data_IF_606630603184
#
_entry.id   IF_606630603184
#
_cell.length_a   1.000
_cell.length_b   1.000
_cell.length_c   1.000
_cell.angle_alpha   90.00
_cell.angle_beta   90.00
_cell.angle_gamma   90.00
#
_symmetry.space_group_name_H-M   'P 1'
#
loop_
_entity.id
_entity.type
_entity.pdbx_description
1 polymer ?
#
# COMPACT_ATOMS: atom_id res chain seq x y z
N UNK A 1 -4.84 9.57 14.42
CA UNK A 1 -4.10 9.49 13.39
C UNK A 1 -2.77 10.67 12.98
N UNK A 2 -2.67 11.95 13.57
CA UNK A 2 -1.59 12.71 13.69
C UNK A 2 -0.54 12.72 14.71
N UNK A 3 -0.38 12.70 15.82
CA UNK A 3 0.39 12.40 16.94
C UNK A 3 1.28 11.51 16.30
N UNK A 4 0.48 10.54 16.08
CA UNK A 4 1.48 8.44 15.62
C UNK A 4 1.97 9.09 14.02
N UNK A 5 1.57 9.90 12.92
CA UNK A 5 2.31 10.52 12.29
C UNK A 5 3.66 11.45 12.55
N UNK A 6 3.19 12.37 13.17
CA UNK A 6 4.24 13.42 13.88
C UNK A 6 5.40 12.63 14.75
N UNK A 7 5.14 11.84 15.78
CA UNK A 7 6.14 11.16 16.53
C UNK A 7 6.98 10.39 15.83
N UNK A 8 6.08 9.28 14.44
CA UNK A 8 7.48 8.84 13.31
C UNK A 8 8.29 9.56 12.67
N UNK A 9 7.79 10.80 12.52
CA UNK A 9 8.42 11.82 11.63
C UNK A 9 9.94 11.94 12.45
N UNK A 10 9.29 12.52 14.16
CA UNK A 10 10.31 12.66 14.50
C UNK A 10 11.35 11.90 14.68
N UNK A 11 10.84 9.97 15.21
CA UNK A 11 11.96 9.38 15.34
C UNK A 11 12.18 8.90 14.18
N UNK A 12 12.29 9.19 13.10
CA UNK A 12 13.03 8.67 11.30
C UNK A 12 13.84 10.01 11.44
N UNK A 13 13.43 10.93 11.60
CA UNK A 13 15.06 12.43 11.44
C UNK A 13 15.88 11.87 12.77
N UNK A 14 15.43 11.64 13.83
CA UNK A 14 16.66 11.14 14.94
C UNK A 14 17.15 9.67 14.83
N UNK A 15 16.96 8.60 13.48
CA UNK A 15 17.10 7.38 13.36
C UNK A 15 18.51 7.42 12.41
N UNK A 16 17.92 8.72 11.23
CA UNK A 16 18.87 9.15 10.25
C UNK A 16 20.01 9.60 11.25
N UNK A 17 19.93 10.88 11.73
CA UNK A 17 21.19 11.49 12.59
C UNK A 17 21.66 10.30 13.16
N UNK A 18 21.28 9.05 13.58
CA UNK A 18 22.10 8.41 14.65
C UNK A 18 22.95 7.29 13.72
N UNK A 19 22.24 7.27 12.66
CA UNK A 19 22.60 6.52 11.39
C UNK A 19 24.00 6.97 11.48
N UNK A 20 24.09 8.00 10.29
CA UNK A 20 25.19 9.46 9.96
C UNK A 20 26.27 9.09 11.12
N UNK A 21 25.92 9.73 11.99
CA UNK A 21 26.62 9.66 13.47
C UNK A 21 27.57 8.94 13.56
N UNK A 22 26.91 7.68 14.06
CA UNK A 22 27.94 6.34 14.51
C UNK A 22 28.18 5.43 13.31
N UNK A 23 27.72 6.10 11.81
CA UNK A 23 28.35 4.95 10.54
C UNK A 23 27.59 3.47 10.82
N UNK A 24 26.35 3.29 10.89
CA UNK A 24 26.00 2.20 11.54
C UNK A 24 24.74 2.10 10.52
N UNK A 25 25.01 0.88 9.92
CA UNK A 25 24.10 -0.11 8.93
C UNK A 25 22.63 -0.01 9.63
N UNK A 26 22.45 -0.66 10.52
CA UNK A 26 21.63 -1.60 11.73
C UNK A 26 20.89 -0.54 12.26
N UNK A 27 21.07 1.09 12.37
CA UNK A 27 20.58 2.43 12.13
C UNK A 27 19.76 2.93 11.00
N UNK A 28 20.74 2.86 9.89
CA UNK A 28 19.94 2.92 8.67
C UNK A 28 18.85 2.09 8.39
N UNK A 29 18.93 0.88 8.30
CA UNK A 29 17.83 -0.15 8.26
C UNK A 29 16.81 0.07 9.09
N UNK A 30 17.15 0.48 10.49
CA UNK A 30 15.94 0.70 11.23
C UNK A 30 15.52 2.34 10.70
N UNK A 31 16.07 2.81 10.34
CA UNK A 31 15.64 4.57 9.84
C UNK A 31 14.98 3.95 8.56
N UNK A 32 15.04 3.10 7.73
CA UNK A 32 14.35 2.55 6.16
C UNK A 32 13.09 2.17 7.01
N UNK A 33 13.04 1.00 8.39
CA UNK A 33 11.62 0.62 8.95
C UNK A 33 10.81 1.66 9.75
N UNK A 34 11.47 2.51 9.92
CA UNK A 34 10.40 3.83 10.25
C UNK A 34 10.22 4.95 9.00
N UNK A 35 10.75 4.78 8.14
CA UNK A 35 10.90 5.83 6.73
C UNK A 35 9.24 4.94 6.34
N UNK A 36 9.57 3.49 6.08
CA UNK A 36 7.72 2.96 5.68
C UNK A 36 6.58 3.26 6.21
N UNK A 37 6.65 2.83 7.77
CA UNK A 37 5.50 3.35 8.75
C UNK A 37 5.46 4.53 8.45
N UNK A 38 6.05 6.03 8.17
CA UNK A 38 5.64 6.89 8.19
C UNK A 38 4.95 6.97 6.60
N UNK A 39 5.28 6.33 5.65
CA UNK A 39 4.52 6.26 4.10
C UNK A 39 3.24 5.96 4.89
N UNK A 40 2.98 4.92 5.62
CA UNK A 40 1.25 3.93 5.41
C UNK A 40 0.85 5.29 6.50
N UNK A 41 1.31 5.90 7.17
CA UNK A 41 0.51 6.74 7.83
C UNK A 41 0.57 8.26 6.98
N UNK A 42 1.15 8.42 6.12
CA UNK A 42 1.02 9.70 5.44
C UNK A 42 -0.13 9.88 4.31
N UNK A 43 -0.14 8.02 3.80
CA UNK A 43 -1.03 7.54 3.00
C UNK A 43 -2.31 8.13 3.23
N UNK A 44 -2.70 8.21 4.49
CA UNK A 44 -4.29 8.83 4.98
C UNK A 44 -4.18 10.16 4.73
N UNK A 45 -2.81 10.97 5.26
CA UNK A 45 -3.29 12.53 5.21
C UNK A 45 -3.08 13.34 3.51
N UNK A 46 -3.08 12.31 2.33
CA UNK A 46 -2.27 12.82 0.68
C UNK A 46 -4.15 12.34 0.42
N UNK A 47 -4.86 11.05 0.88
CA UNK A 47 -6.26 11.14 0.76
C UNK A 47 -7.17 12.42 1.47
N UNK A 48 -7.28 12.72 2.08
CA UNK A 48 -7.65 13.97 3.11
C UNK A 48 -7.41 15.26 2.46
N UNK A 49 -7.78 16.35 2.62
CA UNK A 49 -7.79 18.09 2.41
C UNK A 49 -6.70 18.34 2.46
N UNK A 50 -5.76 19.20 1.90
CA UNK A 50 -4.69 19.67 1.94
C UNK A 50 -4.31 19.81 2.98
N UNK A 51 -2.75 19.18 4.03
CA UNK A 51 -2.50 19.08 5.06
C UNK A 51 -0.98 19.04 5.24
N UNK A 52 -0.33 19.73 5.85
CA UNK A 52 1.78 19.66 6.39
C UNK A 52 1.87 18.00 5.91
N UNK A 53 1.10 16.77 7.06
CA UNK A 53 1.55 15.95 6.64
C UNK A 53 1.41 14.62 5.63
N UNK A 54 0.95 15.08 4.89
CA UNK A 54 0.79 14.43 3.49
C UNK A 54 2.39 14.44 2.98
N UNK A 55 3.15 15.65 2.66
CA UNK A 55 4.38 15.82 2.50
C UNK A 55 5.37 14.44 3.48
N UNK A 56 5.21 14.08 4.52
CA UNK A 56 5.59 13.02 4.89
C UNK A 56 5.71 11.93 4.51
N UNK A 57 5.08 11.87 2.69
CA UNK A 57 5.19 10.78 2.09
C UNK A 57 6.47 10.76 1.40
N UNK A 58 6.49 12.67 1.24
CA UNK A 58 7.60 12.87 0.33
C UNK A 58 9.32 13.20 0.91
N UNK A 59 9.67 12.24 2.02
CA UNK A 59 10.74 11.98 2.62
C UNK A 59 11.28 10.86 2.08
N UNK A 60 9.73 10.03 1.11
CA UNK A 60 10.66 8.79 0.39
C UNK A 60 10.58 9.50 -0.71
N UNK A 61 11.24 8.11 -2.00
CA UNK A 61 11.22 8.83 -3.47
C UNK A 61 9.98 9.34 -4.14
N UNK A 62 8.85 8.50 -3.40
CA UNK A 62 7.87 8.33 -3.89
C UNK A 62 7.29 10.16 -3.94
N UNK A 63 6.30 10.45 -4.32
CA UNK A 63 5.47 11.55 -4.28
C UNK A 63 4.43 11.75 -3.89
N UNK A 64 3.73 12.28 -2.78
CA UNK A 64 2.39 12.87 -2.60
C UNK A 64 1.17 13.25 -3.57
N UNK A 65 2.15 14.38 -4.78
CA UNK A 65 1.39 15.08 -5.25
C UNK A 65 1.09 13.80 -6.63
N UNK A 66 2.14 12.94 -7.13
CA UNK A 66 1.72 11.55 -8.30
C UNK A 66 1.01 10.53 -7.30
N UNK A 67 0.70 10.32 -5.88
CA UNK A 67 0.09 9.20 -5.76
C UNK A 67 -0.72 9.57 -4.93
N UNK A 68 -1.68 10.65 -5.06
CA UNK A 68 -2.71 11.26 -5.00
C UNK A 68 -3.51 11.07 -6.57
N UNK A 69 -2.97 11.15 -7.83
CA UNK A 69 -3.25 10.82 -8.85
C UNK A 69 -3.56 9.07 -9.28
N UNK A 70 -2.28 8.97 -8.94
CA UNK A 70 -1.45 7.27 -9.42
C UNK A 70 -3.10 6.49 -8.25
N UNK A 71 -2.37 6.59 -6.79
CA UNK A 71 -3.42 5.73 -6.24
C UNK A 71 -4.67 6.34 -5.85
N UNK A 72 -4.71 7.68 -5.27
CA UNK A 72 -5.90 8.33 -5.08
C UNK A 72 -7.56 8.24 -6.21
N UNK A 73 -6.97 8.55 -7.39
CA UNK A 73 -8.02 9.06 -8.96
C UNK A 73 -7.79 7.73 -9.46
N UNK A 74 -6.62 6.95 -9.77
CA UNK A 74 -7.13 5.68 -10.75
C UNK A 74 -7.28 4.49 -9.81
N UNK A 75 -6.11 4.06 -8.76
CA UNK A 75 -6.12 2.38 -8.10
C UNK A 75 -7.63 2.41 -7.36
N UNK A 76 -7.87 3.36 -6.63
CA UNK A 76 -8.90 3.62 -5.73
C UNK A 76 -10.29 3.58 -6.56
N UNK A 77 -10.18 3.80 -7.58
CA UNK A 77 -11.47 4.14 -8.68
C UNK A 77 -11.85 3.29 -9.47
N UNK A 78 -10.90 1.98 -9.76
CA UNK A 78 -10.68 1.03 -10.57
C UNK A 78 -9.51 -0.03 -10.61
N UNK A 79 -9.77 -0.67 -9.13
CA UNK A 79 -8.28 -1.21 -8.56
C UNK A 79 -8.62 -2.32 -9.36
N UNK A 80 -7.23 -2.87 -9.16
CA UNK A 80 -7.17 -4.19 -10.35
C UNK A 80 -7.44 -4.40 -12.10
N UNK A 81 -7.98 -3.49 -12.43
CA UNK A 81 -8.64 -3.25 -13.59
C UNK A 81 -7.50 -2.67 -14.75
N UNK A 82 -8.04 -2.53 -16.30
CA UNK A 82 -6.92 -2.11 -16.55
C UNK A 82 -6.86 -0.40 -16.90
N UNK A 83 -7.60 0.07 -16.00
CA UNK A 83 -7.58 1.62 -15.85
C UNK A 83 -7.16 1.51 -14.94
N UNK A 84 -6.46 0.77 -14.12
CA UNK A 84 -5.50 1.06 -13.16
C UNK A 84 -3.96 1.02 -13.25
N UNK A 85 -3.58 2.29 -12.79
CA UNK A 85 -2.08 2.40 -13.30
C UNK A 85 -1.57 1.98 -11.80
N UNK A 86 -1.77 1.23 -11.09
CA UNK A 86 -0.55 0.58 -9.99
C UNK A 86 -0.73 -1.09 -11.15
N UNK A 87 -1.67 -1.46 -11.82
CA UNK A 87 -1.46 -2.63 -13.17
C UNK A 87 -0.84 -2.57 -14.08
N UNK A 88 -0.80 -1.44 -14.33
CA UNK A 88 -0.32 -0.39 -15.56
C UNK A 88 1.29 -0.35 -15.60
N UNK A 89 1.83 -0.16 -14.47
CA UNK A 89 3.13 0.14 -14.05
C UNK A 89 3.76 -1.17 -13.64
N UNK A 90 2.91 -2.49 -12.91
CA UNK A 90 3.44 -3.28 -12.63
C UNK A 90 3.25 -3.87 -13.46
N UNK A 91 2.31 -4.17 -14.51
CA UNK A 91 2.43 -5.59 -15.52
C UNK A 91 4.14 -5.75 -16.05
N UNK A 92 4.87 -4.85 -16.77
CA UNK A 92 5.91 -5.04 -17.52
C UNK A 92 7.10 -6.11 -16.58
N UNK A 93 6.99 -5.81 -15.51
CA UNK A 93 7.56 -6.11 -13.78
C UNK A 93 7.26 -7.61 -12.92
N UNK A 94 5.80 -7.25 -13.07
CA UNK A 94 5.07 -8.18 -12.19
C UNK A 94 3.45 -8.17 -12.62
N UNK A 95 3.74 -9.90 -13.30
CA UNK A 95 2.16 -9.41 -13.73
C UNK A 95 1.25 -10.18 -13.02
N UNK A 96 0.70 -9.44 -12.45
CA UNK A 96 -0.64 -9.89 -11.75
C UNK A 96 -1.97 -10.11 -12.16
N UNK A 97 -2.48 -10.02 -13.70
CA UNK A 97 -3.17 -10.26 -14.69
C UNK A 97 -3.32 -11.49 -15.12
N UNK A 98 -4.27 -12.18 -14.78
CA UNK A 98 -4.36 -13.92 -15.06
C UNK A 98 -4.58 -13.69 -16.78
N UNK A 99 -3.76 -13.85 -17.51
CA UNK A 99 -3.98 -14.06 -18.85
C UNK A 99 -3.44 -15.10 -19.33
N UNK A 100 -3.96 -15.59 -20.27
CA UNK A 100 -4.27 -17.33 -20.74
C UNK A 100 -2.79 -17.14 -21.54
N UNK A 101 -2.10 -16.15 -22.78
CA UNK A 101 -1.07 -16.51 -22.86
C UNK A 101 0.43 -15.60 -22.07
N UNK A 102 -0.27 -16.22 -20.46
CA UNK A 102 1.21 -16.21 -19.68
C UNK A 102 2.31 -16.36 -19.78
N UNK A 103 3.56 -16.11 -20.50
CA UNK A 103 4.43 -16.46 -20.62
C UNK A 103 5.19 -17.57 -19.41
N UNK A 104 5.88 -18.84 -19.36
CA UNK A 104 6.56 -19.36 -18.74
C UNK A 104 7.07 -18.73 -17.76
N UNK A 105 8.64 -17.63 -17.99
CA UNK A 105 8.85 -17.26 -16.65
C UNK A 105 8.39 -16.53 -16.09
N UNK A 106 7.13 -15.40 -16.63
CA UNK A 106 6.32 -14.75 -15.54
C UNK A 106 5.54 -15.66 -14.78
N UNK A 107 5.31 -16.60 -14.77
CA UNK A 107 4.71 -17.49 -14.21
C UNK A 107 5.34 -18.41 -12.60
N UNK A 108 6.73 -18.83 -13.00
CA UNK A 108 7.96 -18.82 -12.10
C UNK A 108 8.99 -18.26 -11.95
N UNK A 109 9.44 -17.50 -12.44
CA UNK A 109 10.54 -16.37 -12.01
C UNK A 109 10.03 -15.25 -11.81
N UNK A 110 8.96 -14.67 -12.22
CA UNK A 110 8.57 -13.28 -10.91
C UNK A 110 8.42 -13.13 -9.48
N UNK A 111 7.46 -14.45 -9.42
CA UNK A 111 7.46 -14.64 -7.78
C UNK A 111 8.75 -14.49 -7.20
N UNK A 112 9.97 -14.91 -7.48
CA UNK A 112 10.94 -14.32 -7.09
C UNK A 112 11.55 -13.47 -7.19
N UNK A 113 11.62 -13.05 -8.43
CA UNK A 113 12.13 -11.39 -8.86
C UNK A 113 11.14 -10.12 -8.73
N UNK A 114 10.53 -10.54 -8.48
CA UNK A 114 9.42 -9.11 -7.80
C UNK A 114 9.91 -8.79 -6.38
N UNK A 115 10.42 -9.32 -5.50
CA UNK A 115 11.10 -8.83 -4.20
C UNK A 115 12.29 -7.72 -4.87
N UNK A 116 13.03 -8.20 -5.99
CA UNK A 116 13.88 -7.46 -6.64
C UNK A 116 13.38 -5.84 -6.97
N UNK A 117 12.02 -6.28 -7.71
CA UNK A 117 11.47 -5.07 -8.20
C UNK A 117 10.94 -4.26 -7.12
N UNK A 118 10.80 -4.64 -5.94
CA UNK A 118 10.00 -4.17 -4.52
C UNK A 118 11.56 -3.70 -3.75
N UNK A 119 13.01 -4.01 -4.05
CA UNK A 119 13.86 -3.16 -3.50
C UNK A 119 13.95 -2.21 -4.00
N UNK A 120 14.03 -2.26 -5.59
CA UNK A 120 14.18 -1.13 -6.92
C UNK A 120 13.38 0.03 -7.07
N UNK A 121 12.06 -0.25 -6.55
CA UNK A 121 11.14 0.96 -7.14
C UNK A 121 11.09 1.79 -6.57
N UNK A 122 12.10 2.43 -5.80
CA UNK A 122 12.52 3.67 -5.22
C UNK A 122 13.21 4.24 -6.45
N UNK A 123 13.72 3.24 -6.83
CA UNK A 123 15.20 4.14 -8.08
C UNK A 123 14.39 4.60 -9.07
N UNK A 124 13.46 3.83 -9.39
CA UNK A 124 12.80 3.91 -10.99
C UNK A 124 11.71 4.91 -10.59
N UNK A 125 11.17 5.45 -9.34
CA UNK A 125 10.79 6.29 -9.73
C UNK A 125 11.33 7.46 -9.77
N UNK A 126 12.90 7.77 -9.03
CA UNK A 126 13.92 8.51 -8.93
C UNK A 126 14.06 9.01 -10.76
N UNK A 127 14.39 7.86 -11.39
CA UNK A 127 14.47 7.67 -12.46
C UNK A 127 14.01 8.24 -13.60
N UNK A 128 12.56 8.01 -13.25
CA UNK A 128 11.61 8.63 -13.91
C UNK A 128 11.48 9.81 -14.04
N UNK A 129 11.23 10.47 -12.49
CA UNK A 129 10.81 11.99 -12.59
C UNK A 129 12.51 12.70 -13.19
N UNK A 130 13.90 12.42 -12.47
CA UNK A 130 14.72 13.34 -13.55
C UNK A 130 14.93 13.03 -15.16
N UNK A 131 14.17 11.96 -16.03
CA UNK A 131 13.70 11.83 -16.81
C UNK A 131 12.77 12.96 -17.60
N UNK A 132 11.75 12.57 -16.74
CA UNK A 132 10.48 13.54 -16.94
C UNK A 132 10.58 14.95 -16.99
N UNK A 133 11.85 15.67 -16.45
CA UNK A 133 12.53 16.87 -16.00
C UNK A 133 13.01 17.52 -17.36
N UNK A 134 14.34 16.25 -17.49
CA UNK A 134 14.95 16.25 -18.57
C UNK A 134 14.02 16.85 -20.24
N UNK A 135 12.91 16.03 -20.32
CA UNK A 135 12.51 15.52 -21.35
C UNK A 135 11.15 16.81 -21.17
N UNK A 136 10.65 17.67 -20.23
CA UNK A 136 9.71 18.36 -20.11
C UNK A 136 8.40 17.78 -20.04
N UNK A 137 8.23 16.64 -19.51
CA UNK A 137 6.97 15.60 -19.45
C UNK A 137 7.01 16.30 -17.62
N UNK A 138 7.56 16.86 -17.28
CA UNK A 138 7.29 16.99 -15.91
C UNK A 138 8.12 18.23 -15.63
N UNK A 139 7.24 19.19 -14.17
CA UNK A 139 7.58 20.09 -13.60
C UNK A 139 8.59 19.81 -12.44
N UNK A 140 9.36 21.11 -11.95
CA UNK A 140 10.36 20.62 -10.73
C UNK A 140 9.55 21.26 -9.83
N UNK A 141 9.70 20.44 -8.48
CA UNK A 141 8.46 20.59 -7.21
C UNK A 141 9.48 20.69 -6.49
N UNK A 142 9.87 21.48 -5.42
CA UNK A 142 10.76 21.84 -4.39
C UNK A 142 11.02 20.70 -3.31
N UNK A 143 9.68 20.05 -2.82
CA UNK A 143 9.07 19.06 -2.56
C UNK A 143 9.95 17.59 -2.52
N UNK A 144 10.24 17.53 -3.60
CA UNK A 144 10.82 16.90 -4.20
C UNK A 144 12.27 16.74 -4.21
N UNK A 145 13.14 17.35 -3.11
CA UNK A 145 14.17 17.52 -2.74
C UNK A 145 15.00 16.69 -1.56
N UNK A 146 13.93 16.71 -0.91
CA UNK A 146 13.65 15.86 0.77
C UNK A 146 14.15 14.81 0.43
N UNK A 147 14.19 13.70 -0.32
CA UNK A 147 14.93 12.25 -0.23
C UNK A 147 16.80 12.78 -0.47
N UNK A 148 16.82 14.14 -1.39
CA UNK A 148 18.11 13.61 -1.75
C UNK A 148 18.99 14.87 -0.52
N UNK A 149 17.83 15.42 0.05
CA UNK A 149 18.32 16.28 1.29
C UNK A 149 18.87 15.24 2.34
N UNK A 150 18.61 14.31 2.77
CA UNK A 150 18.85 12.97 3.51
C UNK A 150 20.29 12.79 3.14
N UNK A 151 20.03 11.98 2.16
CA UNK A 151 21.12 11.78 1.08
C UNK A 151 22.74 12.62 1.76
N UNK A 152 22.50 14.11 1.21
CA UNK A 152 23.27 14.79 1.71
C UNK A 152 23.43 15.26 3.23
N UNK A 153 22.73 15.09 4.19
CA UNK A 153 23.00 15.00 5.68
C UNK A 153 23.91 14.36 6.08
N UNK A 154 23.63 12.59 5.53
CA UNK A 154 24.13 11.68 5.79
C UNK A 154 25.67 11.99 5.25
N UNK A 155 25.87 11.83 4.31
CA UNK A 155 27.19 12.46 4.04
C UNK A 155 27.86 13.70 4.59
N UNK A 156 27.41 14.67 5.47
CA UNK A 156 27.74 15.69 5.81
C UNK A 156 28.55 15.43 7.05
N UNK A 157 27.33 14.59 7.91
CA UNK A 157 27.40 14.57 9.06
C UNK A 157 28.33 13.17 9.61
N UNK A 158 28.68 11.93 8.17
CA UNK A 158 29.51 11.41 8.57
C UNK A 158 30.60 11.21 7.92
N UNK A 159 31.12 12.60 6.98
CA UNK A 159 32.68 12.96 6.97
C UNK A 159 32.94 12.52 5.50
N UNK A 160 32.01 11.61 4.91
CA UNK A 160 32.44 10.38 3.68
C UNK A 160 31.21 10.12 2.58
N UNK A 161 31.99 10.75 1.94
CA UNK A 161 30.45 10.32 0.35
C UNK A 161 30.33 9.56 0.63
N UNK A 162 31.41 7.92 0.40
CA UNK A 162 30.60 6.44 0.08
C UNK A 162 29.74 5.76 1.46
N UNK A 163 30.77 6.61 2.63
CA UNK A 163 29.52 5.96 3.96
C UNK A 163 28.32 6.29 4.38
N UNK A 164 28.42 8.05 3.82
CA UNK A 164 26.75 8.41 3.95
C UNK A 164 25.76 7.83 2.60
N UNK A 165 26.43 8.08 1.34
CA UNK A 165 25.77 7.44 0.37
C UNK A 165 25.48 5.90 0.86
N UNK A 166 25.96 5.18 1.32
CA UNK A 166 25.47 3.43 1.44
C UNK A 166 25.00 3.36 2.64
N UNK A 167 24.84 4.51 3.52
CA UNK A 167 23.90 4.30 4.73
C UNK A 167 22.52 4.95 3.59
N UNK A 168 22.39 5.90 3.18
CA UNK A 168 21.60 6.45 2.31
C UNK A 168 20.54 5.00 1.43
N UNK A 169 21.11 4.54 0.95
CA UNK A 169 20.70 3.32 0.22
C UNK A 169 20.26 2.54 1.06
N UNK A 170 20.87 1.90 1.72
CA UNK A 170 20.14 1.37 3.31
C UNK A 170 19.09 1.55 3.34
N UNK A 171 18.84 2.88 3.97
CA UNK A 171 17.48 3.20 4.05
C UNK A 171 16.32 3.38 3.49
N UNK A 172 16.67 3.58 2.22
CA UNK A 172 16.11 3.80 0.56
C UNK A 172 15.36 2.31 0.43
N UNK A 173 16.52 1.70 0.17
CA UNK A 173 15.81 0.08 -0.15
C UNK A 173 15.23 -0.92 0.98
N UNK A 174 15.66 -0.35 2.02
CA UNK A 174 14.51 -0.63 3.21
C UNK A 174 13.68 -0.31 2.87
N UNK A 175 13.01 0.90 2.75
CA UNK A 175 11.87 1.42 3.06
C UNK A 175 10.84 1.19 1.68
N UNK A 176 11.54 0.97 0.21
CA UNK A 176 11.31 0.47 -0.40
C UNK A 176 10.47 -0.83 -0.75
N UNK A 177 11.19 -1.82 -0.13
CA UNK A 177 11.20 -2.93 0.07
C UNK A 177 9.94 -3.34 0.71
N UNK A 178 9.80 -2.92 2.14
CA UNK A 178 8.91 -3.00 3.00
C UNK A 178 8.02 -2.30 3.17
N UNK A 179 7.61 -1.53 1.98
CA UNK A 179 6.45 -0.54 1.25
C UNK A 179 5.72 -1.24 0.38
N UNK A 180 6.57 -1.33 -0.95
CA UNK A 180 5.88 -2.06 -1.91
C UNK A 180 5.52 -4.11 -1.60
N UNK A 181 6.11 -4.47 -0.52
CA UNK A 181 5.94 -6.11 0.21
C UNK A 181 4.61 -5.63 0.67
N UNK A 182 4.22 -4.52 2.04
CA UNK A 182 2.95 -4.43 2.42
C UNK A 182 1.92 -4.39 1.48
N UNK A 183 1.87 -2.83 0.54
CA UNK A 183 1.50 -3.16 -0.62
C UNK A 183 0.73 -4.33 -1.72
N UNK A 184 1.87 -4.56 -2.33
CA UNK A 184 1.61 -5.55 -3.26
C UNK A 184 1.08 -6.66 -2.73
N UNK A 185 1.81 -7.81 -1.40
CA UNK A 185 1.72 -8.96 -1.10
C UNK A 185 0.63 -9.22 -0.16
N UNK A 186 0.43 -7.93 0.44
CA UNK A 186 -0.77 -8.01 1.43
C UNK A 186 -2.06 -7.83 1.37
N UNK A 187 -2.51 -7.23 0.52
CA UNK A 187 -3.43 -6.08 0.57
C UNK A 187 -4.56 -6.14 -0.34
N UNK A 188 -4.16 -6.35 -2.40
CA UNK A 188 -4.67 -6.47 -3.35
C UNK A 188 -5.21 -7.17 -4.24
N UNK A 189 -3.66 -8.20 -4.17
CA UNK A 189 -3.61 -9.29 -4.85
C UNK A 189 -3.92 -11.00 -4.41
N UNK A 190 -5.29 -11.28 -4.77
CA UNK A 190 -5.11 -12.76 -4.67
C UNK A 190 -6.32 -13.59 -5.86
N UNK A 191 -6.27 -14.42 -5.93
CA UNK A 191 -7.43 -15.45 -7.31
C UNK A 191 -8.53 -15.31 -6.64
N UNK A 192 -9.07 -14.61 -5.90
CA UNK A 192 -10.46 -14.64 -5.38
C UNK A 192 -10.77 -13.18 -5.19
N UNK A 193 -9.92 -12.65 -5.67
CA UNK A 193 -9.68 -10.96 -5.44
C UNK A 193 -10.07 -10.58 -6.85
N UNK A 194 -10.65 -9.86 -7.48
CA UNK A 194 -10.86 -9.05 -8.87
C UNK A 194 -9.51 -8.86 -9.44
N UNK A 195 -9.39 -9.14 -10.74
CA UNK A 195 -8.38 -8.63 -11.56
C UNK A 195 -8.63 -8.91 -13.08
N UNK A 196 -9.00 -7.42 -13.97
CA UNK A 196 -9.06 -7.74 -15.21
C UNK A 196 -8.87 -9.40 -15.95
N UNK A 197 -10.02 -9.62 -16.75
CA UNK A 197 -9.83 -10.72 -17.67
C UNK A 197 -10.67 -12.03 -16.59
N UNK A 198 -10.79 -11.24 -15.36
CA UNK A 198 -11.74 -12.39 -14.30
C UNK A 198 -13.37 -12.03 -14.78
N UNK A 199 -13.78 -13.15 -14.47
CA UNK A 199 -15.58 -13.11 -15.28
C UNK A 199 -16.24 -11.63 -13.88
N UNK A 200 -16.34 -10.67 -14.51
CA UNK A 200 -16.42 -9.83 -13.86
C UNK A 200 -18.38 -10.00 -13.32
N UNK A 201 -18.63 -9.31 -12.06
CA UNK A 201 -20.23 -9.87 -11.42
C UNK A 201 -20.95 -8.74 -12.39
N UNK A 202 -21.82 -9.79 -12.68
CA UNK A 202 -23.34 -9.25 -13.17
C UNK A 202 -23.88 -7.78 -12.84
N UNK A 203 -23.79 -7.60 -11.52
CA UNK A 203 -24.46 -6.22 -10.64
C UNK A 203 -23.28 -5.07 -10.48
N UNK A 204 -22.56 -4.57 -11.52
CA UNK A 204 -21.96 -3.39 -11.96
C UNK A 204 -21.76 -2.66 -10.69
N UNK A 205 -22.43 -3.06 -9.42
CA UNK A 205 -22.34 -1.27 -8.71
C UNK A 205 -20.98 -1.22 -8.04
N UNK A 206 -20.34 -0.14 -8.19
CA UNK A 206 -19.76 0.66 -7.70
C UNK A 206 -19.08 0.37 -6.40
N UNK A 207 -19.89 0.60 -5.30
CA UNK A 207 -19.25 -0.08 -4.18
C UNK A 207 -18.88 -1.95 -4.00
N UNK A 208 -19.47 -2.55 -4.73
CA UNK A 208 -19.59 -3.72 -4.45
C UNK A 208 -18.64 -4.11 -5.78
N UNK A 209 -18.23 -3.39 -6.46
CA UNK A 209 -16.72 -3.48 -7.26
C UNK A 209 -15.72 -3.62 -6.65
N UNK A 210 -15.44 -2.33 -5.47
CA UNK A 210 -14.73 -2.37 -4.78
C UNK A 210 -14.52 -3.22 -3.68
N UNK A 211 -15.74 -3.60 -2.94
CA UNK A 211 -15.15 -5.05 -2.18
C UNK A 211 -14.96 -6.54 -3.03
N UNK A 212 -15.12 -6.68 -4.32
CA UNK A 212 -14.26 -7.73 -4.94
C UNK A 212 -12.92 -7.44 -4.98
N UNK A 213 -12.42 -6.29 -5.14
CA UNK A 213 -10.86 -6.01 -5.64
C UNK A 213 -9.99 -5.66 -4.38
N UNK A 214 -10.79 -6.29 -3.06
CA UNK A 214 -10.03 -5.77 -2.03
C UNK A 214 -10.32 -6.82 -0.66
N UNK A 215 -9.90 -6.80 0.54
CA UNK A 215 -10.18 -7.61 1.61
C UNK A 215 -9.11 -6.93 2.96
N UNK A 216 -10.24 -6.81 3.77
CA UNK A 216 -9.81 -6.78 5.12
C UNK A 216 -8.75 -7.72 6.23
N UNK A 217 -8.02 -7.61 6.91
CA UNK A 217 -7.39 -8.55 7.70
C UNK A 217 -7.61 -8.46 9.05
N UNK A 218 -7.87 -9.81 9.89
CA UNK A 218 -8.15 -10.20 11.07
C UNK A 218 -7.33 -9.68 11.93
N UNK A 219 -5.80 -10.11 11.77
CA UNK A 219 -4.49 -9.74 12.94
C UNK A 219 -4.55 -8.60 13.33
N UNK A 220 -4.65 -7.77 12.30
CA UNK A 220 -4.42 -5.95 12.50
C UNK A 220 -5.60 -5.23 12.57
N UNK A 221 -6.78 -5.83 12.03
CA UNK A 221 -8.29 -4.63 12.47
C UNK A 221 -8.14 -4.69 13.96
N UNK A 222 -8.33 -3.54 14.63
CA UNK A 222 -8.73 -2.92 15.94
C UNK A 222 -7.09 -2.24 16.37
N UNK A 223 -6.21 -2.59 15.85
CA UNK A 223 -4.64 -1.75 16.29
C UNK A 223 -4.74 -0.31 15.09
N UNK A 224 -5.25 0.19 15.39
CA UNK A 224 -4.84 1.94 14.08
C UNK A 224 -3.13 1.62 13.58
N UNK A 225 -2.25 1.70 14.64
CA UNK A 225 -1.21 1.49 14.06
C UNK A 225 -0.81 0.61 12.84
N UNK A 226 -1.28 -0.39 13.21
CA UNK A 226 -1.27 -1.77 12.27
C UNK A 226 -1.77 -1.62 11.08
N UNK A 227 -3.24 -1.64 11.30
CA UNK A 227 -4.13 -0.99 9.91
C UNK A 227 -3.33 0.43 9.19
N UNK A 228 -2.95 1.02 10.37
CA UNK A 228 -2.31 2.39 8.99
C UNK A 228 -0.80 1.96 8.32
N UNK A 229 -0.51 1.12 8.95
CA UNK A 229 1.40 0.35 8.62
C UNK A 229 0.73 -0.52 7.10
N UNK A 230 -0.42 -1.05 7.41
CA UNK A 230 -0.49 -2.80 6.75
C UNK A 230 -1.55 -2.16 5.91
N UNK A 231 -2.21 -1.42 5.64
CA UNK A 231 -3.82 -1.37 4.94
C UNK A 231 -4.78 -2.19 5.69
N UNK A 232 -4.88 -2.51 6.73
CA UNK A 232 -6.14 -3.32 7.36
C UNK A 232 -7.00 -3.62 7.59
N UNK A 233 -7.93 -2.12 7.62
CA UNK A 233 -9.21 -1.49 7.34
C UNK A 233 -9.69 -1.56 5.68
N UNK A 234 -8.86 -2.07 4.91
CA UNK A 234 -9.03 -2.47 3.40
C UNK A 234 -10.31 -1.51 2.66
N UNK A 235 -11.15 -2.58 2.61
CA UNK A 235 -12.33 -2.27 2.05
C UNK A 235 -13.19 -0.85 2.42
N UNK A 236 -12.97 -0.27 3.58
CA UNK A 236 -13.62 1.04 4.75
C UNK A 236 -12.28 1.98 3.90
N UNK A 237 -11.23 1.84 3.77
CA UNK A 237 -10.25 2.75 2.94
C UNK A 237 -10.88 2.92 1.57
N UNK A 238 -11.25 1.76 1.11
CA UNK A 238 -11.49 1.86 -0.72
C UNK A 238 -12.93 2.62 -0.59
N UNK A 239 -13.61 2.18 0.31
CA UNK A 239 -15.22 2.85 -0.30
C UNK A 239 -15.36 4.72 0.25
N UNK A 240 -14.36 4.78 1.24
CA UNK A 240 -14.26 6.09 1.85
C UNK A 240 -12.33 6.63 2.24
N UNK A 241 -11.64 6.89 1.11
CA UNK A 241 -10.65 7.10 0.89
C UNK A 241 -10.52 8.54 1.63
N UNK A 242 -11.12 9.44 1.91
CA UNK A 242 -11.31 10.59 2.81
C UNK A 242 -11.15 10.48 3.94
N UNK A 243 -11.94 9.32 4.50
CA UNK A 243 -12.09 9.43 6.08
C UNK A 243 -10.80 8.81 6.67
N UNK A 244 -10.19 9.58 8.02
CA UNK A 244 -9.42 9.06 8.95
C UNK A 244 -9.40 8.09 9.22
N UNK A 245 -7.96 6.81 8.91
CA UNK A 245 -8.28 5.42 9.45
C UNK A 245 -8.56 5.48 11.17
N UNK A 246 -8.25 6.15 11.68
CA UNK A 246 -8.98 6.70 13.26
C UNK A 246 -10.19 6.51 13.24
N UNK A 247 -11.41 6.57 12.03
CA UNK A 247 -12.67 6.71 12.14
C UNK A 247 -13.16 5.52 11.20
N UNK A 248 -12.61 4.71 10.59
CA UNK A 248 -12.70 3.77 9.46
C UNK A 248 -13.30 2.52 10.36
N UNK A 249 -13.20 2.31 11.62
CA UNK A 249 -13.14 1.46 12.47
C UNK A 249 -15.16 1.52 12.73
N UNK A 250 -15.76 2.76 13.41
CA UNK A 250 -17.00 3.00 13.27
C UNK A 250 -17.76 2.82 12.47
N UNK A 251 -17.26 2.16 10.73
CA UNK A 251 -18.02 2.49 10.26
C UNK A 251 -18.60 0.54 9.86
N UNK A 252 -17.90 -0.35 10.21
CA UNK A 252 -18.05 -1.48 9.91
C UNK A 252 -19.67 -1.81 10.07
N UNK A 253 -19.90 -1.50 11.45
CA UNK A 253 -21.64 -1.68 11.77
C UNK A 253 -22.78 -0.99 10.75
N UNK A 254 -22.28 -0.24 9.67
CA UNK A 254 -23.26 0.38 8.56
C UNK A 254 -22.88 -0.51 7.56
N UNK A 255 -21.18 -0.66 7.17
CA UNK A 255 -20.98 -1.75 6.11
C UNK A 255 -21.32 -3.04 6.29
N UNK A 256 -21.64 -3.90 7.38
CA UNK A 256 -21.94 -5.20 7.30
C UNK A 256 -23.81 -5.48 6.99
N UNK A 257 -24.68 -4.54 7.49
CA UNK A 257 -25.82 -4.02 7.55
C UNK A 257 -25.89 -3.81 5.69
N UNK A 258 -25.42 -3.23 5.59
CA UNK A 258 -25.43 -2.60 3.92
C UNK A 258 -25.09 -4.08 3.26
N UNK A 259 -24.26 -4.46 3.36
CA UNK A 259 -23.07 -5.99 2.57
C UNK A 259 -24.62 -7.14 3.37
N UNK A 260 -25.28 -7.25 3.96
CA UNK A 260 -26.54 -7.95 4.44
C UNK A 260 -27.91 -7.31 3.43
N UNK A 261 -27.78 -5.94 3.24
CA UNK A 261 -28.63 -5.32 2.26
C UNK A 261 -28.64 -6.21 0.72
N UNK A 262 -27.54 -6.48 0.28
CA UNK A 262 -26.62 -6.76 -0.71
C UNK A 262 -26.53 -8.07 -1.00
N UNK A 263 -27.14 -9.06 0.14
CA UNK A 263 -26.90 -10.65 -0.05
C UNK A 263 -25.35 -10.87 0.23
N UNK A 264 -24.30 -10.26 0.73
CA UNK A 264 -22.90 -10.04 0.25
C UNK A 264 -22.85 -10.85 1.79
N UNK A 265 -22.16 -12.27 1.79
CA UNK A 265 -21.17 -12.54 3.20
C UNK A 265 -19.92 -12.08 3.51
N UNK A 266 -19.92 -10.54 3.54
CA UNK A 266 -18.95 -9.77 4.32
C UNK A 266 -17.86 -10.71 5.00
N UNK A 267 -16.56 -10.92 4.55
CA UNK A 267 -15.75 -11.71 5.11
C UNK A 267 -14.41 -11.12 5.78
N UNK A 268 -13.76 -11.13 6.29
CA UNK A 268 -12.28 -10.91 6.74
C UNK A 268 -11.38 -12.10 5.46
N UNK A 269 -10.12 -12.22 5.83
CA UNK A 269 -9.16 -12.76 5.52
C UNK A 269 -8.17 -12.85 6.59
N UNK A 270 -7.26 -14.06 6.80
CA UNK A 270 -6.13 -14.22 7.10
C UNK A 270 -4.96 -13.35 6.10
N UNK A 271 -4.11 -12.90 7.24
CA UNK A 271 -3.07 -12.25 6.34
C UNK A 271 -2.25 -12.98 6.06
N UNK A 272 -1.49 -14.15 6.74
CA UNK A 272 -1.30 -15.36 5.86
C UNK A 272 -2.13 -16.13 4.16
N UNK A 273 -3.19 -16.18 4.25
CA UNK A 273 -3.96 -16.16 3.16
C UNK A 273 -3.52 -15.47 1.90
N UNK A 274 -3.94 -13.98 2.02
CA UNK A 274 -3.73 -13.40 1.59
C UNK A 274 -1.59 -13.08 0.48
N UNK A 275 -1.06 -13.07 2.13
CA UNK A 275 0.28 -13.39 1.41
C UNK A 275 0.76 -14.52 0.54
N UNK A 276 0.21 -15.92 0.61
CA UNK A 276 0.44 -16.80 -0.07
C UNK A 276 -0.57 -16.65 -1.41
N UNK A 277 -2.02 -15.87 -1.52
CA UNK A 277 -2.63 -15.90 -2.67
C UNK A 277 -2.02 -15.14 -3.54
N UNK A 278 -1.14 -13.75 -3.84
CA UNK A 278 -0.57 -13.22 -4.06
C UNK A 278 0.87 -14.17 -5.25
N UNK A 279 1.60 -14.42 -4.47
CA UNK A 279 1.80 -15.56 -5.20
C UNK A 279 1.56 -16.36 -6.13
N UNK A 280 0.28 -17.21 -5.94
CA UNK A 280 -0.43 -18.29 -6.56
C UNK A 280 -1.57 -16.60 -7.84
N UNK A 281 -1.51 -15.66 -7.36
CA UNK A 281 -2.00 -14.88 -8.11
C UNK A 281 -1.17 -14.36 -9.40
N UNK A 282 0.15 -13.86 -8.82
CA UNK A 282 1.18 -14.14 -10.35
C UNK A 282 1.54 -15.26 -10.54
N UNK A 283 1.37 -16.76 -9.82
CA UNK A 283 1.91 -18.22 -10.72
C UNK A 283 0.74 -17.89 -12.04
N UNK A 284 -0.73 -17.87 -11.67
CA UNK A 284 -2.19 -17.78 -12.86
C UNK A 284 -1.61 -17.48 -13.70
N UNK A 285 -2.24 -18.11 -14.68
CA UNK A 285 -2.13 -18.08 -16.21
C UNK A 285 -3.94 -17.81 -16.85
N UNK A 286 -4.96 -18.27 -15.76
CA UNK A 286 -5.76 -18.54 -15.75
C UNK A 286 -6.91 -17.36 -15.34
N UNK A 287 -7.82 -16.84 -15.73
CA UNK A 287 -9.10 -16.06 -15.61
C UNK A 287 -10.17 -16.51 -14.81
N UNK A 288 -10.05 -15.97 -13.40
CA UNK A 288 -11.27 -16.70 -12.78
C UNK A 288 -12.56 -16.68 -13.26
N UNK A 289 -13.18 -17.96 -13.53
CA UNK A 289 -14.09 -18.16 -14.59
C UNK A 289 -15.69 -17.67 -13.76
N UNK A 290 -15.50 -17.49 -12.08
CA UNK A 290 -16.35 -16.97 -10.86
C UNK A 290 -16.08 -15.78 -10.57
N UNK A 291 -17.45 -14.77 -10.66
CA UNK A 291 -17.23 -13.65 -10.17
C UNK A 291 -16.41 -13.34 -8.98
N UNK A 292 -15.45 -12.59 -8.47
CA UNK A 292 -15.34 -12.71 -7.03
C UNK A 292 -16.50 -12.42 -5.87
N UNK A 293 -16.16 -12.69 -4.56
CA UNK A 293 -16.84 -12.33 -3.91
C UNK A 293 -16.62 -13.19 -2.51
N UNK A 294 -17.16 -13.61 -1.12
CA UNK A 294 -16.82 -13.62 0.35
C UNK A 294 -17.36 -15.59 0.02
N UNK A 295 -16.31 -16.17 -0.69
CA UNK A 295 -16.42 -17.74 -0.47
C UNK A 295 -16.89 -18.32 1.03
N UNK A 296 -16.23 -17.68 2.19
CA UNK A 296 -16.76 -18.23 3.47
C UNK A 296 -18.33 -18.25 3.71
N UNK A 297 -18.59 -20.01 4.05
CA UNK A 297 -19.90 -19.95 4.68
C UNK A 297 -20.38 -19.24 5.36
N UNK A 298 -19.30 -19.20 6.92
CA UNK A 298 -19.61 -18.47 7.54
C UNK A 298 -18.02 -17.44 7.72
N UNK A 299 -19.09 -16.32 8.47
CA UNK A 299 -17.79 -14.74 7.68
C UNK A 299 -17.18 -14.65 9.04
N UNK A 300 -15.93 -14.83 8.73
CA UNK A 300 -14.72 -14.13 9.38
C UNK A 300 -14.65 -12.92 9.86
N UNK A 301 -15.18 -12.71 11.21
CA UNK A 301 -15.53 -11.41 12.07
C UNK A 301 -14.44 -11.13 13.23
N UNK A 302 -13.76 -10.27 12.85
CA UNK A 302 -12.93 -10.13 14.13
C UNK A 302 -14.28 -9.57 15.72
N UNK A 303 -13.62 -10.01 16.89
CA UNK A 303 -14.19 -10.11 18.10
C UNK A 303 -14.52 -8.69 18.35
N UNK A 304 -13.17 -7.31 18.10
CA UNK A 304 -13.58 -6.09 18.03
C UNK A 304 -14.66 -5.32 17.37
N UNK A 305 -14.78 -5.48 15.86
CA UNK A 305 -15.86 -5.85 15.08
C UNK A 305 -17.12 -6.05 15.87
N UNK A 306 -17.60 -7.63 15.68
CA UNK A 306 -18.75 -7.95 16.97
C UNK A 306 -19.16 -6.73 17.70
N UNK A 307 -18.24 -6.81 18.72
CA UNK A 307 -18.39 -6.09 19.73
C UNK A 307 -19.25 -3.89 19.45
N UNK A 308 -18.63 -3.90 18.28
CA UNK A 308 -19.07 -2.95 17.66
C UNK A 308 -20.74 -2.88 17.03
N UNK A 309 -20.86 -3.94 16.27
CA UNK A 309 -22.31 -4.31 15.74
C UNK A 309 -23.07 -4.57 17.07
N UNK A 310 -22.41 -4.95 18.08
CA UNK A 310 -23.80 -4.97 19.21
C UNK A 310 -23.71 -4.37 19.98
N UNK A 311 -23.24 -3.12 20.13
CA UNK A 311 -23.18 -1.93 21.01
C UNK A 311 -24.46 -0.89 19.90
N UNK A 312 -24.07 -1.13 19.00
CA UNK A 312 -25.52 -0.64 17.76
C UNK A 312 -26.49 -0.79 18.06
N UNK A 313 -26.68 -2.25 18.09
CA UNK A 313 -27.94 -2.79 18.20
C UNK A 313 -28.31 -2.49 19.68
N UNK A 314 -27.99 -2.22 20.48
CA UNK A 314 -28.02 -2.05 22.03
C UNK A 314 -28.64 -0.49 21.90
N UNK A 315 -28.35 0.47 21.00
CA UNK A 315 -29.12 1.91 21.02
C UNK A 315 -30.02 2.39 20.14
N UNK A 316 -30.45 1.24 19.18
CA UNK A 316 -31.56 1.59 18.26
C UNK A 316 -32.56 1.10 18.57
#
# INVERSE_FOLDING_TARGET
>A
MKLMADGQAALYVATVFAAAVHASYGLAFCAGLVLWTIMGTAHNFFHQADNFRMFYFDLSPLSSSDWRITHGLSHHLYPNTLYDFEISVLEPFIHFLPEPHKHFLHRYVTPVTCHLTMLLAFFIEIIKRIAGLIIGTRKFEMINVLPWAQCVVMMLCTGSFQTGLLLYLTTICTASFFFAWVGLIAAHHHPEIYHAYDTFRSDPDWGLCQLDAVRDKIEVTGSLFLVAISFGDHSLHHLFPTVDHSKLPYLYPALIETCEEFNLNFSFVKQKELILGMYLQICSANPNPKPPGFPQIKPLIPEVVQKMIHKKKNHS
#
